data_IF_869428552201
#
_entry.id   IF_869428552201
#
_cell.length_a   1.000
_cell.length_b   1.000
_cell.length_c   1.000
_cell.angle_alpha   90.00
_cell.angle_beta   90.00
_cell.angle_gamma   90.00
#
_symmetry.space_group_name_H-M   'P 1'
#
loop_
_entity.id
_entity.type
_entity.pdbx_description
1 polymer ?
#
# COMPACT_ATOMS: atom_id res chain seq x y z
N UNK A 1 -54.97 1.91 -28.86
CA UNK A 1 -53.96 1.25 -27.14
C UNK A 1 -53.23 -0.04 -27.60
N UNK A 2 -53.33 -1.06 -28.85
CA UNK A 2 -52.26 -1.95 -28.85
C UNK A 2 -50.83 -1.46 -29.22
N UNK A 3 -50.59 -0.48 -30.28
CA UNK A 3 -49.65 0.01 -30.38
C UNK A 3 -48.55 0.39 -29.86
N UNK A 4 -49.42 0.80 -28.41
CA UNK A 4 -48.58 1.76 -27.44
C UNK A 4 -47.84 0.82 -26.49
N UNK A 5 -48.57 -0.78 -26.37
CA UNK A 5 -47.97 -1.44 -25.31
C UNK A 5 -47.19 -2.35 -25.98
N UNK A 6 -47.12 -2.83 -27.75
CA UNK A 6 -45.81 -2.80 -28.27
C UNK A 6 -44.41 -2.09 -28.28
N UNK A 7 -44.82 -0.65 -28.07
CA UNK A 7 -43.98 0.51 -28.14
C UNK A 7 -43.25 0.44 -26.98
N UNK A 8 -44.03 0.40 -25.78
CA UNK A 8 -43.62 0.59 -24.58
C UNK A 8 -42.71 -0.63 -24.02
N UNK A 9 -43.62 -1.67 -24.26
CA UNK A 9 -42.64 -3.17 -24.34
C UNK A 9 -41.22 -3.45 -25.20
N UNK A 10 -41.02 -2.72 -26.65
CA UNK A 10 -39.80 -2.93 -26.94
C UNK A 10 -38.54 -2.09 -26.26
N UNK A 11 -39.45 -0.75 -25.59
CA UNK A 11 -38.27 0.04 -24.76
C UNK A 11 -37.84 -0.42 -23.68
N UNK A 12 -38.50 -1.49 -22.98
CA UNK A 12 -38.78 -1.92 -21.47
C UNK A 12 -37.60 -3.32 -22.10
N UNK A 13 -38.00 -4.17 -22.94
CA UNK A 13 -36.85 -5.53 -23.62
C UNK A 13 -35.46 -4.31 -24.13
N UNK A 14 -35.56 -3.77 -24.50
CA UNK A 14 -33.92 -3.01 -25.14
C UNK A 14 -33.11 -2.26 -23.75
N UNK A 15 -33.93 -2.05 -22.42
CA UNK A 15 -33.19 -1.27 -21.46
C UNK A 15 -32.75 -2.39 -20.44
N UNK A 16 -34.03 -4.01 -20.96
CA UNK A 16 -33.15 -4.91 -20.32
C UNK A 16 -31.78 -5.98 -20.93
N UNK A 17 -31.90 -5.85 -21.97
CA UNK A 17 -31.06 -6.34 -22.76
C UNK A 17 -30.02 -5.56 -22.72
N UNK A 18 -29.75 -4.60 -22.24
CA UNK A 18 -28.30 -3.44 -21.59
C UNK A 18 -27.89 -4.20 -20.66
N UNK A 19 -26.77 -5.36 -20.73
CA UNK A 19 -26.09 -5.53 -19.05
C UNK A 19 -25.90 -4.56 -18.48
N UNK A 20 -26.03 -4.03 -17.75
CA UNK A 20 -25.59 -3.05 -16.44
C UNK A 20 -23.84 -3.49 -16.22
N UNK A 21 -23.21 -3.04 -17.20
CA UNK A 21 -21.82 -2.86 -16.43
C UNK A 21 -21.86 -2.18 -15.52
N UNK A 22 -22.03 -2.43 -14.33
CA UNK A 22 -21.58 -2.18 -13.38
C UNK A 22 -20.23 -2.88 -13.19
N UNK A 23 -19.34 -1.73 -13.48
CA UNK A 23 -17.94 -1.78 -13.48
C UNK A 23 -17.60 -2.09 -12.05
N UNK A 24 -16.81 -2.84 -12.28
CA UNK A 24 -16.09 -3.40 -10.70
C UNK A 24 -15.56 -1.96 -10.47
N UNK A 25 -15.60 -1.32 -9.59
CA UNK A 25 -14.96 -0.17 -9.56
C UNK A 25 -13.34 -0.73 -8.61
N UNK A 26 -12.79 -0.31 -9.05
CA UNK A 26 -11.06 -0.79 -8.94
C UNK A 26 -10.69 0.12 -7.76
N UNK A 27 -10.81 -0.23 -6.88
CA UNK A 27 -10.31 0.46 -5.54
C UNK A 27 -9.30 1.58 -5.36
N UNK A 28 -9.62 2.61 -5.53
CA UNK A 28 -9.00 4.19 -5.36
C UNK A 28 -7.17 3.65 -5.02
N UNK A 29 -6.85 4.76 -5.74
CA UNK A 29 -5.42 4.98 -5.26
C UNK A 29 -4.70 5.58 -3.89
N UNK A 30 -3.80 5.16 -3.60
CA UNK A 30 -2.90 5.88 -2.24
C UNK A 30 -2.76 7.24 -2.82
N UNK A 31 -2.75 7.57 -2.36
CA UNK A 31 -2.13 9.37 -2.12
C UNK A 31 -0.78 9.54 -1.57
N UNK A 32 0.22 10.12 -2.17
CA UNK A 32 1.06 10.72 -1.35
C UNK A 32 0.76 11.83 -0.37
N UNK A 33 2.01 12.75 0.36
CA UNK A 33 1.61 13.94 1.24
C UNK A 33 1.00 15.02 0.00
N UNK A 34 1.77 14.82 -1.30
CA UNK A 34 1.71 16.01 -2.66
C UNK A 34 0.12 15.90 -3.46
N UNK A 35 -0.23 14.29 -2.72
CA UNK A 35 -1.72 14.79 -3.92
C UNK A 35 -1.35 13.58 -5.04
N UNK A 36 -0.40 13.20 -4.98
CA UNK A 36 0.08 12.35 -6.31
C UNK A 36 0.18 10.71 -6.34
N UNK A 37 -0.67 10.16 -6.94
CA UNK A 37 -1.01 8.45 -6.90
C UNK A 37 0.81 7.38 -6.27
N UNK A 38 0.72 6.91 -5.50
CA UNK A 38 1.63 6.28 -5.22
C UNK A 38 1.95 5.08 -6.39
N UNK A 39 3.46 5.22 -7.35
CA UNK A 39 3.82 4.32 -7.96
C UNK A 39 4.72 3.45 -7.41
N UNK A 40 4.42 2.46 -8.13
CA UNK A 40 5.66 1.24 -7.34
C UNK A 40 7.06 0.54 -8.04
N UNK A 41 7.47 2.57 -8.66
CA UNK A 41 8.52 1.97 -9.68
C UNK A 41 9.39 3.09 -8.80
N UNK A 42 8.68 3.85 -8.00
CA UNK A 42 9.09 5.21 -7.00
C UNK A 42 9.72 4.37 -5.41
N UNK A 43 10.38 5.45 -4.65
CA UNK A 43 10.77 5.01 -3.39
C UNK A 43 10.11 6.21 -2.43
N UNK A 44 9.27 5.36 -1.35
CA UNK A 44 8.48 6.70 -0.21
C UNK A 44 9.32 6.16 0.94
N UNK A 45 8.75 7.78 1.85
CA UNK A 45 8.89 7.35 3.17
C UNK A 45 7.91 6.97 3.73
N UNK A 46 7.65 6.31 4.64
CA UNK A 46 6.11 6.44 5.53
C UNK A 46 6.86 7.18 6.91
N UNK A 47 6.22 7.84 7.17
CA UNK A 47 6.24 9.03 8.62
C UNK A 47 5.02 9.26 9.25
N UNK A 48 5.40 9.27 10.45
CA UNK A 48 3.68 9.17 11.19
C UNK A 48 2.74 10.89 10.42
N UNK A 49 1.52 10.63 10.04
CA UNK A 49 0.93 11.28 9.22
C UNK A 49 0.19 12.54 10.87
N UNK A 50 0.64 11.94 12.28
CA UNK A 50 0.28 13.03 13.39
C UNK A 50 1.78 13.82 13.44
N UNK A 51 1.39 15.26 13.90
CA UNK A 51 2.00 16.48 14.11
C UNK A 51 2.17 16.62 15.97
N UNK A 52 3.78 16.75 16.06
CA UNK A 52 3.73 17.09 17.30
C UNK A 52 5.27 16.81 18.10
N UNK A 53 5.28 17.16 19.31
CA UNK A 53 6.83 16.75 20.08
C UNK A 53 7.19 15.74 20.54
N UNK A 54 5.59 14.62 20.91
CA UNK A 54 5.52 13.12 20.94
C UNK A 54 5.38 12.69 20.10
N UNK A 55 5.42 12.42 18.99
CA UNK A 55 4.93 12.12 17.51
C UNK A 55 5.82 11.12 16.67
N UNK A 56 5.74 9.80 16.79
CA UNK A 56 6.98 9.36 15.98
C UNK A 56 7.39 9.94 14.67
N UNK A 57 8.68 9.64 14.36
CA UNK A 57 8.92 10.22 12.89
C UNK A 57 8.77 9.06 11.76
N UNK A 58 9.85 8.67 11.46
CA UNK A 58 9.96 8.02 9.63
C UNK A 58 10.07 6.40 10.26
N UNK A 59 9.96 5.40 9.18
CA UNK A 59 10.39 4.06 9.51
C UNK A 59 11.70 3.06 9.44
N UNK A 60 12.55 2.73 9.87
CA UNK A 60 13.72 2.54 9.96
C UNK A 60 14.09 0.93 10.54
N UNK A 61 14.88 0.09 9.53
CA UNK A 61 15.56 -0.84 10.33
C UNK A 61 16.42 -0.91 11.10
N UNK A 62 16.30 -1.31 12.74
CA UNK A 62 17.26 -1.56 13.67
C UNK A 62 17.49 -3.44 13.86
N UNK A 63 18.40 -3.23 15.33
CA UNK A 63 18.46 -4.33 16.08
C UNK A 63 17.31 -5.24 16.16
N UNK A 64 17.09 -6.61 15.40
CA UNK A 64 15.92 -7.16 16.56
C UNK A 64 16.84 -7.71 17.66
N UNK A 65 15.69 -8.49 18.46
CA UNK A 65 15.29 -8.85 19.86
C UNK A 65 16.94 -9.74 19.90
N UNK A 66 17.58 -10.66 19.33
CA UNK A 66 18.98 -11.39 19.67
C UNK A 66 19.88 -11.00 18.65
N UNK A 67 19.88 -9.42 18.52
CA UNK A 67 21.74 -9.59 17.75
C UNK A 67 21.72 -8.49 17.14
N UNK A 68 22.73 -8.40 16.63
CA UNK A 68 23.52 -7.50 15.74
C UNK A 68 23.11 -6.81 14.52
N UNK A 69 22.49 -7.50 14.14
CA UNK A 69 21.72 -7.64 12.65
C UNK A 69 20.54 -6.66 12.54
N UNK A 70 20.30 -5.48 11.50
CA UNK A 70 19.63 -4.89 12.05
C UNK A 70 17.60 -5.58 10.93
N UNK A 71 17.08 -6.58 11.99
CA UNK A 71 16.67 -6.94 11.31
C UNK A 71 14.37 -6.93 11.91
N UNK A 72 14.43 -6.21 12.50
CA UNK A 72 13.69 -5.32 13.49
C UNK A 72 12.95 -4.03 12.43
N UNK A 73 11.60 -3.72 12.52
CA UNK A 73 11.28 -2.20 11.67
C UNK A 73 10.71 -1.17 13.25
N UNK A 74 11.31 -0.43 13.10
CA UNK A 74 10.77 0.49 14.29
C UNK A 74 10.65 1.67 13.55
N UNK A 75 9.66 2.20 14.40
CA UNK A 75 9.66 3.45 14.27
C UNK A 75 10.52 4.61 15.03
N UNK A 76 11.05 5.90 14.23
CA UNK A 76 11.85 6.41 14.79
C UNK A 76 11.42 7.68 15.70
N UNK A 77 12.07 8.38 16.72
CA UNK A 77 11.69 9.22 17.43
C UNK A 77 11.52 10.51 16.27
N UNK A 78 10.42 11.60 16.38
CA UNK A 78 10.18 13.14 16.16
C UNK A 78 11.90 13.69 15.77
N UNK A 79 12.73 13.63 16.32
CA UNK A 79 13.95 14.28 15.58
C UNK A 79 14.74 13.46 14.74
N UNK A 80 14.78 12.39 14.12
CA UNK A 80 14.94 11.69 13.28
C UNK A 80 14.46 11.30 12.73
N UNK A 81 14.98 12.30 11.51
CA UNK A 81 13.85 13.00 10.11
C UNK A 81 13.82 11.47 9.04
N UNK A 82 12.49 11.19 8.84
CA UNK A 82 12.04 10.14 7.78
C UNK A 82 12.50 8.92 7.41
N UNK A 83 13.49 8.78 7.82
CA UNK A 83 13.91 7.35 8.32
C UNK A 83 14.13 6.53 6.82
N UNK A 84 14.38 5.53 6.55
CA UNK A 84 14.59 4.77 5.38
C UNK A 84 13.46 4.34 4.22
N UNK A 85 13.76 5.46 2.84
CA UNK A 85 12.61 4.92 1.74
C UNK A 85 12.58 3.58 1.63
N UNK A 86 11.22 3.22 1.51
CA UNK A 86 11.29 1.82 0.52
C UNK A 86 10.25 1.49 -0.47
N UNK A 87 10.37 0.99 -1.28
CA UNK A 87 9.35 0.78 -2.33
C UNK A 87 8.13 -0.23 -1.87
N UNK A 88 6.83 -0.12 -2.45
CA UNK A 88 5.68 -0.76 -1.89
C UNK A 88 5.06 -1.36 -3.48
N UNK A 89 5.01 -2.97 -3.20
CA UNK A 89 4.93 -4.08 -4.58
C UNK A 89 3.92 -4.42 -4.20
N UNK A 90 2.68 -4.32 -5.11
CA UNK A 90 1.68 -4.61 -5.45
C UNK A 90 1.93 -6.29 -5.82
N UNK A 91 0.96 -6.93 -5.63
CA UNK A 91 0.85 -8.75 -5.96
C UNK A 91 0.33 -8.97 -6.99
N UNK A 92 -0.23 -8.32 -7.59
CA UNK A 92 -0.91 -8.33 -9.09
C UNK A 92 0.26 -7.30 -9.64
N UNK A 93 1.45 -6.99 -9.42
CA UNK A 93 2.34 -6.25 -10.27
C UNK A 93 2.03 -5.03 -10.99
N UNK A 94 1.13 -3.94 -10.42
CA UNK A 94 0.36 -2.99 -10.72
C UNK A 94 1.01 -1.74 -10.95
N UNK A 95 1.41 -0.78 -11.52
CA UNK A 95 1.92 0.28 -11.62
C UNK A 95 1.26 1.72 -10.21
N UNK A 96 0.19 1.37 -10.55
CA UNK A 96 -0.12 2.04 -9.16
C UNK A 96 -0.97 1.24 -7.98
N UNK A 97 -0.18 1.82 -6.72
CA UNK A 97 -0.76 1.12 -5.67
C UNK A 97 -2.30 1.86 -5.32
N UNK A 98 -2.92 0.81 -4.94
CA UNK A 98 -4.42 1.03 -4.53
C UNK A 98 -4.60 0.89 -3.34
N UNK A 99 -5.69 1.09 -2.75
CA UNK A 99 -5.98 0.59 -1.07
C UNK A 99 -6.55 -0.68 -1.42
N UNK A 100 -6.61 -1.46 -0.22
CA UNK A 100 -6.63 -2.51 -0.06
C UNK A 100 -6.73 -3.53 -0.98
N UNK A 101 -4.88 -3.45 -1.36
CA UNK A 101 -4.47 -4.17 -2.11
C UNK A 101 -2.98 -4.99 -1.48
N UNK A 102 -2.85 -6.18 -1.77
CA UNK A 102 -1.84 -7.20 -0.94
C UNK A 102 -0.64 -6.19 -1.78
N UNK A 103 0.17 -5.91 -0.61
CA UNK A 103 1.61 -5.21 -0.87
C UNK A 103 2.52 -5.94 -0.04
N UNK A 104 4.03 -5.64 -0.76
CA UNK A 104 4.83 -6.27 -0.27
C UNK A 104 5.83 -4.85 0.36
N UNK A 105 6.32 -4.59 1.31
CA UNK A 105 7.61 -3.62 1.86
C UNK A 105 8.96 -4.25 1.71
N UNK A 106 9.28 -3.11 1.32
CA UNK A 106 11.18 -3.75 0.85
C UNK A 106 12.14 -2.51 1.46
N UNK A 107 12.59 -2.19 2.05
CA UNK A 107 13.40 -1.40 2.14
C UNK A 107 14.60 -0.95 1.29
N UNK A 108 14.78 -0.08 0.97
CA UNK A 108 16.09 0.39 -0.02
C UNK A 108 16.89 0.45 0.40
N UNK A 109 17.90 -0.93 -0.25
CA UNK A 109 19.19 -1.20 0.37
C UNK A 109 19.65 -0.24 1.66
N UNK A 110 19.58 -1.24 2.38
CA UNK A 110 19.78 -1.00 4.00
C UNK A 110 21.45 -2.23 3.90
N UNK A 111 22.60 -1.09 4.20
CA UNK A 111 23.98 -1.58 3.84
C UNK A 111 24.21 -2.91 5.20
N UNK A 112 23.68 -2.20 5.83
CA UNK A 112 23.87 -3.61 7.45
C UNK A 112 23.16 -4.22 7.40
N UNK A 113 21.93 -4.90 6.51
CA UNK A 113 21.40 -5.97 6.02
C UNK A 113 22.27 -6.75 5.24
N UNK A 114 22.75 -6.20 4.18
CA UNK A 114 23.53 -6.64 3.54
C UNK A 114 24.75 -7.21 3.93
N UNK A 115 25.86 -6.89 5.07
CA UNK A 115 26.52 -7.50 5.72
C UNK A 115 25.77 -8.60 6.32
N UNK A 116 24.78 -8.59 6.99
CA UNK A 116 24.21 -10.03 7.59
C UNK A 116 23.89 -10.95 7.03
N UNK A 117 23.80 -10.61 5.26
CA UNK A 117 22.89 -11.77 4.57
C UNK A 117 21.53 -11.69 4.56
N UNK A 118 20.94 -10.66 4.93
CA UNK A 118 19.46 -10.58 5.40
C UNK A 118 18.73 -9.59 4.13
N UNK A 119 17.85 -10.28 3.60
CA UNK A 119 16.63 -9.43 2.57
C UNK A 119 15.94 -7.90 3.43
N UNK A 120 15.66 -7.47 2.41
CA UNK A 120 15.26 -5.43 2.99
C UNK A 120 13.29 -6.08 3.20
N UNK A 121 13.26 -7.37 2.35
CA UNK A 121 11.48 -7.77 2.51
C UNK A 121 10.92 -7.93 3.82
N UNK A 122 9.99 -6.33 4.17
CA UNK A 122 9.10 -7.11 5.61
C UNK A 122 8.24 -8.05 5.58
N UNK A 123 8.53 -9.44 6.69
CA UNK A 123 7.94 -10.32 7.11
C UNK A 123 7.05 -9.93 8.80
N UNK A 124 5.90 -10.89 8.98
CA UNK A 124 5.46 -10.69 10.23
C UNK A 124 6.16 -11.63 10.97
N UNK A 125 7.09 -11.67 12.03
CA UNK A 125 7.73 -12.69 12.61
C UNK A 125 6.65 -13.25 13.77
N UNK A 126 6.71 -14.39 13.98
CA UNK A 126 5.71 -15.16 14.80
C UNK A 126 6.67 -14.81 16.70
N UNK A 127 5.62 -14.27 16.85
CA UNK A 127 6.71 -14.19 18.86
C UNK A 127 5.90 -15.34 19.23
N UNK A 128 7.12 -16.46 20.02
CA UNK A 128 6.50 -17.18 20.63
C UNK A 128 7.17 -16.57 22.11
N UNK A 129 5.69 -16.18 22.95
CA UNK A 129 5.94 -15.16 24.18
C UNK A 129 6.51 -16.76 25.15
N UNK A 130 7.57 -16.72 25.45
CA UNK A 130 8.38 -17.59 26.98
C UNK A 130 7.98 -17.02 28.15
#
# INVERSE_FOLDING_TARGET
MKTSLVTTLSFLILALATKPQLGASESEPILDVYGNQVDSSHRYYLVSALWGVKTGGGISADKGKNGQCPTDVIQLSPKDKRGKNLGLLPYDNSTIVRESTNIKLKFSRVSSLQQCNKDSLWKVATITLH
#
